data_IF_196413237932
#
_entry.id   IF_196413237932
#
_cell.length_a   1.000
_cell.length_b   1.000
_cell.length_c   1.000
_cell.angle_alpha   90.00
_cell.angle_beta   90.00
_cell.angle_gamma   90.00
#
_symmetry.space_group_name_H-M   'P 1'
#
loop_
_entity.id
_entity.type
_entity.pdbx_description
1 polymer ?
#
# COMPACT_ATOMS: atom_id res chain seq x y z
N UNK A 1 25.34 -69.38 9.97
CA UNK A 1 24.50 -68.80 11.32
C UNK A 1 24.84 -67.48 12.14
N UNK A 2 25.28 -67.28 13.08
CA UNK A 2 25.85 -66.37 13.48
C UNK A 2 26.37 -64.44 12.98
N UNK A 3 27.04 -65.09 12.31
CA UNK A 3 27.28 -63.79 10.77
C UNK A 3 26.66 -63.60 10.30
N UNK A 4 25.56 -64.50 9.52
CA UNK A 4 24.51 -64.07 8.46
C UNK A 4 23.15 -63.37 9.38
N UNK A 5 23.37 -63.92 10.46
CA UNK A 5 21.79 -62.96 11.19
C UNK A 5 22.68 -61.72 11.97
N UNK A 6 23.88 -61.86 12.07
CA UNK A 6 24.39 -60.25 12.44
C UNK A 6 24.18 -59.70 11.09
N UNK A 7 24.74 -60.12 10.11
CA UNK A 7 24.39 -58.87 8.43
C UNK A 7 22.91 -58.68 8.42
N UNK A 8 22.10 -59.58 8.40
CA UNK A 8 19.96 -59.64 8.09
C UNK A 8 19.79 -58.42 9.25
N UNK A 9 20.57 -58.46 10.59
CA UNK A 9 20.19 -57.49 11.62
C UNK A 9 20.44 -56.23 11.17
N UNK A 10 21.69 -55.73 10.70
CA UNK A 10 22.24 -54.99 9.93
C UNK A 10 21.24 -53.86 8.83
N UNK A 11 21.10 -55.12 8.13
CA UNK A 11 20.42 -54.45 6.92
C UNK A 11 18.99 -54.33 7.51
N UNK A 12 18.41 -55.18 8.48
CA UNK A 12 16.81 -54.97 8.83
C UNK A 12 16.94 -53.16 9.95
N UNK A 13 17.45 -52.69 10.14
CA UNK A 13 17.89 -51.38 10.65
C UNK A 13 18.10 -50.41 9.60
N UNK A 14 18.98 -50.51 8.71
CA UNK A 14 19.43 -49.90 8.06
C UNK A 14 18.12 -49.82 6.85
N UNK A 15 17.57 -50.65 6.49
CA UNK A 15 16.40 -50.43 5.79
C UNK A 15 14.60 -50.23 5.86
N UNK A 16 14.69 -50.58 7.40
CA UNK A 16 13.42 -50.56 7.81
C UNK A 16 13.25 -49.53 8.82
N UNK A 17 14.32 -50.42 10.16
CA UNK A 17 14.04 -49.42 11.35
C UNK A 17 14.57 -47.78 11.00
N UNK A 18 15.48 -47.61 10.62
CA UNK A 18 16.28 -46.00 10.01
C UNK A 18 15.05 -45.82 9.14
N UNK A 19 14.51 -45.66 7.83
CA UNK A 19 13.44 -45.07 7.23
C UNK A 19 12.09 -45.00 8.00
N UNK A 20 12.20 -46.13 8.88
CA UNK A 20 10.49 -45.66 9.30
C UNK A 20 10.80 -45.25 10.34
N UNK A 21 11.63 -45.10 11.09
CA UNK A 21 12.16 -43.67 12.44
C UNK A 21 11.72 -42.34 11.80
N UNK A 22 12.70 -42.09 10.57
CA UNK A 22 12.94 -41.29 9.79
C UNK A 22 11.47 -40.49 8.87
N UNK A 23 10.84 -41.61 8.71
CA UNK A 23 9.33 -41.22 8.34
C UNK A 23 8.32 -41.20 9.94
N UNK A 24 8.58 -41.70 10.81
CA UNK A 24 7.69 -41.14 11.96
C UNK A 24 8.05 -40.35 12.65
N UNK A 25 9.54 -39.75 12.79
CA UNK A 25 10.06 -38.68 13.36
C UNK A 25 9.55 -37.36 12.50
N UNK A 26 9.58 -37.29 10.94
CA UNK A 26 9.05 -36.40 10.02
C UNK A 26 7.20 -36.50 10.21
N UNK A 27 6.89 -37.34 10.86
CA UNK A 27 5.43 -36.99 11.06
C UNK A 27 5.18 -36.52 12.37
N UNK A 28 5.70 -36.92 13.05
CA UNK A 28 6.13 -36.42 14.04
C UNK A 28 5.71 -34.80 14.48
N UNK A 29 7.31 -34.41 13.35
CA UNK A 29 7.09 -32.77 13.37
C UNK A 29 5.92 -32.17 12.36
N UNK A 30 5.28 -32.87 11.85
CA UNK A 30 4.65 -32.25 10.80
C UNK A 30 2.75 -32.39 12.39
N UNK A 31 3.01 -33.30 12.97
CA UNK A 31 1.82 -33.83 13.52
C UNK A 31 1.33 -33.32 14.96
N UNK A 32 2.90 -32.87 15.57
CA UNK A 32 3.17 -31.95 16.74
C UNK A 32 2.60 -30.83 16.97
N UNK A 33 1.95 -30.07 15.66
CA UNK A 33 1.70 -28.44 15.74
C UNK A 33 -0.04 -28.20 16.01
N UNK A 34 -0.82 -29.32 16.07
CA UNK A 34 -2.10 -29.54 16.09
C UNK A 34 -2.70 -28.11 15.58
N UNK A 35 -2.03 -27.86 14.51
CA UNK A 35 -2.02 -26.12 13.19
C UNK A 35 -2.90 -27.38 12.03
N UNK A 36 -3.82 -26.25 11.42
CA UNK A 36 -4.50 -27.14 10.49
C UNK A 36 -3.59 -26.55 8.75
N UNK A 37 -3.08 -27.43 8.46
CA UNK A 37 -2.30 -27.03 7.40
C UNK A 37 -3.30 -26.62 6.23
N UNK A 38 -3.14 -25.29 5.38
CA UNK A 38 -3.45 -24.69 3.82
C UNK A 38 -2.81 -24.52 3.66
N UNK A 39 -2.69 -25.13 2.07
CA UNK A 39 -1.78 -24.22 0.98
C UNK A 39 -2.47 -23.45 0.01
N UNK A 40 -1.81 -23.12 -0.01
CA UNK A 40 -1.80 -21.22 -0.68
C UNK A 40 -0.96 -21.30 -1.83
N UNK A 41 -1.68 -21.17 -3.03
CA UNK A 41 -0.53 -20.99 -4.61
C UNK A 41 -0.96 -19.55 -4.35
N UNK A 42 0.24 -18.89 -5.07
CA UNK A 42 0.87 -17.65 -5.54
C UNK A 42 1.37 -18.34 -7.27
N UNK A 43 0.38 -17.62 -8.10
CA UNK A 43 0.83 -17.55 -9.35
C UNK A 43 0.23 -15.80 -9.69
N UNK A 44 1.44 -15.65 -10.97
CA UNK A 44 0.88 -14.64 -11.21
C UNK A 44 -0.85 -14.39 -11.99
N UNK A 45 -0.87 -12.89 -12.15
CA UNK A 45 -2.61 -12.59 -12.13
C UNK A 45 -2.70 -13.00 -13.53
N UNK A 46 -2.34 -13.22 -14.50
CA UNK A 46 -2.80 -13.46 -15.60
C UNK A 46 -2.73 -15.31 -15.61
N UNK A 47 -2.71 -15.94 -14.40
CA UNK A 47 -2.52 -17.38 -14.67
C UNK A 47 -3.48 -18.11 -13.07
N UNK A 48 -4.18 -16.79 -12.86
CA UNK A 48 -5.39 -16.63 -11.49
C UNK A 48 -5.19 -16.48 -10.49
N UNK A 49 -3.57 -16.09 -9.92
CA UNK A 49 -3.59 -15.35 -8.65
C UNK A 49 -3.05 -16.49 -7.87
N UNK A 50 -4.05 -15.53 -6.08
CA UNK A 50 -3.83 -16.43 -5.23
C UNK A 50 -4.90 -17.89 -5.07
N UNK A 51 -4.89 -18.56 -4.66
CA UNK A 51 -5.39 -19.83 -4.74
C UNK A 51 -5.57 -20.45 -3.49
N UNK A 52 -6.57 -20.84 -2.67
CA UNK A 52 -8.06 -19.59 -2.89
C UNK A 52 -7.51 -18.57 -3.16
N UNK A 53 -8.01 -17.58 -3.03
CA UNK A 53 -8.19 -16.00 -3.12
C UNK A 53 -8.69 -15.53 -1.19
N UNK A 54 -9.30 -17.22 -0.64
CA UNK A 54 -10.51 -16.79 0.18
C UNK A 54 -10.20 -17.73 0.50
N UNK A 55 -9.68 -17.67 2.28
CA UNK A 55 -9.42 -18.72 3.23
C UNK A 55 -10.27 -18.31 4.40
N UNK A 56 -10.94 -19.69 4.93
CA UNK A 56 -11.80 -19.35 5.84
C UNK A 56 -11.33 -20.38 7.11
N UNK A 57 -11.39 -19.51 8.37
CA UNK A 57 -11.08 -20.25 9.14
C UNK A 57 -11.74 -19.83 10.67
N UNK A 58 -11.63 -20.72 11.69
CA UNK A 58 -12.20 -20.36 12.82
C UNK A 58 -11.18 -19.56 13.93
N UNK A 59 -11.80 -18.71 15.25
CA UNK A 59 -11.49 -18.33 15.79
C UNK A 59 -10.56 -19.30 16.77
N UNK A 60 -9.11 -18.90 17.21
CA UNK A 60 -8.61 -19.53 18.13
C UNK A 60 -8.23 -21.19 17.46
N UNK A 61 -8.29 -21.17 15.95
CA UNK A 61 -7.81 -21.91 15.42
C UNK A 61 -5.95 -21.55 14.84
N UNK A 62 -5.13 -22.07 15.54
CA UNK A 62 -3.98 -22.55 14.63
C UNK A 62 -3.73 -23.00 13.46
N UNK A 63 -2.96 -22.08 12.56
CA UNK A 63 -3.18 -22.30 10.98
C UNK A 63 -1.47 -22.03 10.28
N UNK A 64 -1.23 -23.10 9.99
CA UNK A 64 -0.08 -23.10 9.25
C UNK A 64 -0.30 -23.05 7.21
N UNK A 65 -0.14 -21.98 7.11
CA UNK A 65 -0.15 -21.25 5.66
C UNK A 65 0.78 -21.94 4.91
N UNK A 66 0.72 -22.67 3.60
CA UNK A 66 2.17 -23.47 2.91
C UNK A 66 1.77 -22.97 1.81
N UNK A 67 2.79 -21.54 1.60
CA UNK A 67 3.19 -21.31 0.25
C UNK A 67 3.91 -21.47 -0.83
N UNK A 68 3.28 -21.64 -1.90
CA UNK A 68 3.82 -22.13 -2.82
C UNK A 68 3.60 -20.79 -4.57
N UNK A 69 4.79 -20.84 -4.99
CA UNK A 69 4.84 -20.32 -6.16
C UNK A 69 5.40 -20.94 -7.03
N UNK A 70 4.44 -21.25 -7.93
CA UNK A 70 5.04 -22.18 -9.58
C UNK A 70 5.49 -21.70 -10.44
N UNK A 71 5.52 -20.15 -10.46
CA UNK A 71 5.67 -18.89 -11.41
C UNK A 71 6.56 -18.55 -11.57
N UNK A 72 6.96 -17.32 -10.82
CA UNK A 72 7.48 -16.29 -10.73
C UNK A 72 7.88 -15.82 -9.40
N UNK A 73 9.05 -15.46 -9.02
CA UNK A 73 8.97 -14.85 -7.59
C UNK A 73 7.74 -13.81 -7.00
N UNK A 74 6.97 -14.33 -5.75
CA UNK A 74 6.34 -13.45 -4.96
C UNK A 74 7.07 -13.23 -3.84
N UNK A 75 6.62 -12.39 -3.31
CA UNK A 75 6.41 -12.18 -1.51
C UNK A 75 5.00 -12.24 -0.92
N UNK A 76 4.88 -12.37 0.57
CA UNK A 76 3.54 -12.33 1.21
C UNK A 76 3.65 -11.46 2.38
N UNK A 77 2.48 -10.62 2.13
CA UNK A 77 2.41 -10.51 3.98
C UNK A 77 0.63 -10.16 4.11
N UNK A 78 0.41 -10.18 5.55
CA UNK A 78 -0.70 -10.28 6.33
C UNK A 78 -0.30 -9.33 7.17
N UNK A 79 -0.83 -7.94 7.11
CA UNK A 79 0.06 -6.57 7.82
C UNK A 79 -1.13 -6.78 8.97
N UNK A 80 -1.79 -6.88 9.02
CA UNK A 80 -2.87 -6.76 10.73
C UNK A 80 -2.72 -7.88 11.19
N UNK A 81 -1.46 -8.96 11.03
CA UNK A 81 -1.09 -9.98 11.90
C UNK A 81 0.61 -9.46 11.73
N UNK A 82 0.99 -9.05 11.30
CA UNK A 82 2.59 -8.46 11.29
C UNK A 82 3.30 -9.76 10.63
N UNK A 83 2.48 -10.56 9.90
CA UNK A 83 3.10 -11.70 8.85
C UNK A 83 3.96 -10.95 7.48
N UNK A 84 5.11 -11.57 7.23
CA UNK A 84 5.69 -10.82 6.19
C UNK A 84 6.42 -12.33 5.97
N UNK A 85 6.68 -12.19 4.49
CA UNK A 85 7.61 -13.15 3.83
C UNK A 85 8.14 -12.04 2.84
N UNK A 86 9.63 -12.29 2.82
CA UNK A 86 10.33 -10.91 1.93
C UNK A 86 10.18 -11.33 0.29
N UNK A 87 10.54 -13.26 0.35
CA UNK A 87 11.07 -13.57 -1.15
C UNK A 87 10.22 -15.70 -0.79
N UNK A 88 9.24 -15.52 -2.64
CA UNK A 88 8.99 -16.93 -2.46
C UNK A 88 9.54 -17.19 -3.72
N UNK A 89 10.55 -17.83 -4.07
CA UNK A 89 11.30 -18.25 -5.26
C UNK A 89 10.56 -19.28 -6.21
N UNK A 90 10.47 -19.41 -7.37
CA UNK A 90 9.56 -20.60 -8.58
C UNK A 90 9.91 -21.58 -7.61
N UNK A 91 9.22 -22.65 -7.91
CA UNK A 91 9.09 -23.78 -6.92
C UNK A 91 9.61 -24.11 -6.00
N UNK A 92 9.37 -23.18 -5.43
CA UNK A 92 9.71 -23.07 -3.44
C UNK A 92 8.53 -23.43 -2.92
N UNK A 93 8.07 -23.62 -1.52
CA UNK A 93 6.73 -23.50 -0.83
C UNK A 93 8.07 -22.79 0.52
N UNK A 94 6.95 -21.88 0.77
CA UNK A 94 7.40 -21.18 2.21
C UNK A 94 6.13 -21.72 3.38
N UNK A 95 6.73 -21.79 4.81
CA UNK A 95 5.46 -21.74 5.57
C UNK A 95 5.63 -21.15 6.77
N UNK A 96 4.31 -20.28 6.84
CA UNK A 96 3.65 -19.10 8.08
C UNK A 96 2.89 -19.65 8.88
N UNK A 97 3.21 -19.71 10.51
CA UNK A 97 2.47 -20.20 11.16
C UNK A 97 1.67 -18.71 12.42
N UNK A 98 0.09 -18.93 12.42
CA UNK A 98 -0.31 -18.29 12.70
C UNK A 98 -1.56 -18.45 13.92
N UNK A 99 -1.99 -17.63 14.99
CA UNK A 99 -3.27 -18.42 15.79
C UNK A 99 -4.29 -17.21 15.59
N UNK A 100 -5.82 -17.55 15.12
CA UNK A 100 -6.41 -16.96 14.54
C UNK A 100 -7.08 -16.07 15.86
N UNK A 101 -6.59 -15.21 16.51
CA UNK A 101 -7.08 -14.92 17.41
C UNK A 101 -8.39 -13.85 18.00
N UNK A 102 -8.94 -13.18 16.91
CA UNK A 102 -10.20 -12.32 16.57
C UNK A 102 -10.54 -12.45 15.33
N UNK A 103 -11.84 -12.70 15.61
CA UNK A 103 -12.85 -12.71 14.25
C UNK A 103 -12.65 -11.00 13.05
N UNK A 104 -12.74 -11.42 12.32
CA UNK A 104 -12.76 -10.60 11.00
C UNK A 104 -12.26 -10.81 9.35
N UNK A 105 -12.30 -9.71 9.38
CA UNK A 105 -11.56 -10.08 7.65
C UNK A 105 -10.07 -9.73 7.58
N UNK A 106 -9.05 -10.34 7.10
CA UNK A 106 -7.82 -9.69 7.48
C UNK A 106 -6.99 -10.22 6.00
N UNK A 107 -7.31 -9.13 5.53
CA UNK A 107 -6.53 -9.24 3.96
C UNK A 107 -4.96 -9.57 4.01
N UNK A 108 -4.59 -10.07 2.35
CA UNK A 108 -3.26 -10.34 2.53
C UNK A 108 -2.61 -10.17 0.86
N UNK A 109 -1.52 -9.74 0.34
CA UNK A 109 -1.21 -9.42 -0.61
C UNK A 109 0.16 -10.03 -1.09
N UNK A 110 0.86 -10.00 -2.23
CA UNK A 110 1.96 -10.17 -2.73
C UNK A 110 2.66 -9.07 -2.71
N UNK A 111 3.99 -8.46 -2.13
CA UNK A 111 5.17 -7.99 -1.79
C UNK A 111 6.26 -7.64 -2.71
N UNK A 112 5.77 -8.46 -4.05
CA UNK A 112 7.08 -7.94 -4.78
C UNK A 112 6.39 -8.44 -6.25
N UNK A 113 7.24 -7.66 -7.08
CA UNK A 113 6.32 -7.61 -8.14
C UNK A 113 6.65 -8.71 -8.98
N UNK A 114 5.73 -9.21 -9.37
CA UNK A 114 5.05 -10.88 -9.67
C UNK A 114 4.77 -10.13 -11.69
N UNK A 115 4.31 -9.60 -11.66
CA UNK A 115 3.58 -8.74 -13.27
C UNK A 115 3.30 -7.34 -13.23
N UNK A 116 2.93 -7.16 -14.16
CA UNK A 116 2.01 -5.51 -14.78
C UNK A 116 1.04 -5.65 -14.00
N UNK A 117 -0.08 -6.78 -13.69
CA UNK A 117 -1.28 -6.88 -12.98
C UNK A 117 -0.60 -7.28 -11.46
N UNK A 118 0.33 -6.81 -10.80
CA UNK A 118 0.85 -7.40 -9.15
C UNK A 118 -0.28 -6.76 -8.28
N UNK A 119 -0.34 -5.20 -8.43
CA UNK A 119 -1.85 -4.59 -7.22
C UNK A 119 -2.95 -5.59 -7.07
N UNK A 120 -3.37 -6.77 -8.02
CA UNK A 120 -4.20 -7.59 -8.47
C UNK A 120 -4.31 -8.70 -7.28
N UNK A 121 -2.68 -8.76 -7.19
CA UNK A 121 -2.60 -10.01 -6.04
C UNK A 121 -2.54 -10.10 -4.58
N UNK A 122 -3.95 -10.16 -4.06
CA UNK A 122 -4.60 -10.25 -3.08
C UNK A 122 -5.77 -10.83 -2.78
N UNK A 123 -5.69 -11.48 -1.57
CA UNK A 123 -6.61 -12.03 -0.80
C UNK A 123 -6.81 -12.26 0.21
N UNK A 124 -7.92 -12.45 1.00
CA UNK A 124 -8.67 -12.56 2.78
C UNK A 124 -9.06 -13.63 3.56
N UNK A 125 -7.89 -13.90 4.69
CA UNK A 125 -8.66 -14.65 5.59
C UNK A 125 -9.70 -14.30 6.33
N UNK A 126 -10.64 -15.23 6.26
CA UNK A 126 -11.74 -14.58 6.92
C UNK A 126 -11.95 -15.36 7.89
N UNK A 127 -11.74 -14.79 9.19
CA UNK A 127 -12.08 -15.44 10.63
C UNK A 127 -13.11 -15.23 11.11
N UNK A 128 -13.98 -16.12 10.72
CA UNK A 128 -15.20 -16.09 11.44
C UNK A 128 -15.59 -16.79 13.03
N UNK A 129 -16.36 -16.32 13.82
CA UNK A 129 -16.67 -16.51 16.02
C UNK A 129 -18.15 -17.42 15.25
N UNK A 130 -17.64 -18.61 15.29
CA UNK A 130 -18.71 -20.28 15.06
C UNK A 130 -19.84 -18.93 16.44
N UNK A 131 -19.38 -18.66 17.63
CA UNK A 131 -20.59 -18.06 18.44
C UNK A 131 -20.98 -16.89 18.13
N UNK A 132 -20.55 -16.05 17.03
CA UNK A 132 -20.59 -14.93 16.79
C UNK A 132 -20.15 -14.58 15.42
N UNK A 133 -21.21 -15.28 14.15
CA UNK A 133 -21.35 -14.99 12.79
C UNK A 133 -21.35 -14.04 12.19
N UNK A 134 -21.71 -13.46 12.85
CA UNK A 134 -21.97 -11.65 12.44
C UNK A 134 -21.32 -10.52 13.01
N UNK A 135 -20.16 -10.85 13.71
CA UNK A 135 -19.79 -9.86 14.49
C UNK A 135 -19.57 -8.12 13.94
N UNK A 136 -20.33 -7.31 14.54
CA UNK A 136 -20.00 -5.57 13.94
C UNK A 136 -18.57 -5.73 13.61
N UNK A 137 -18.96 -5.05 12.38
CA UNK A 137 -18.03 -4.76 11.46
C UNK A 137 -16.72 -4.18 12.44
N UNK A 138 -15.79 -3.75 12.69
CA UNK A 138 -14.87 -3.41 13.69
C UNK A 138 -15.00 -1.49 13.51
N UNK A 139 -15.20 -0.99 14.37
CA UNK A 139 -15.36 0.31 14.29
C UNK A 139 -14.55 0.87 14.66
N UNK A 140 -13.76 1.01 13.56
CA UNK A 140 -12.45 2.36 13.54
C UNK A 140 -13.33 3.52 13.58
N UNK A 141 -12.17 4.86 14.29
CA UNK A 141 -12.48 5.72 14.13
C UNK A 141 -12.70 6.35 12.54
N UNK A 142 -13.64 7.09 12.43
CA UNK A 142 -13.71 7.74 11.03
C UNK A 142 -12.62 7.99 10.63
N UNK A 143 -12.10 7.77 9.15
CA UNK A 143 -10.93 8.28 8.44
C UNK A 143 -11.13 9.74 8.99
N UNK A 144 -9.66 10.71 8.81
CA UNK A 144 -9.94 11.79 8.94
C UNK A 144 -10.11 12.49 7.87
N UNK A 145 -10.52 12.38 6.44
CA UNK A 145 -11.28 12.82 5.67
C UNK A 145 -13.01 12.91 6.07
N UNK A 146 -13.07 12.05 6.45
CA UNK A 146 -14.91 11.83 7.18
C UNK A 146 -14.67 12.97 8.20
N UNK A 147 -13.65 12.75 9.63
CA UNK A 147 -13.57 13.72 10.50
C UNK A 147 -13.80 15.68 10.08
N UNK A 148 -12.87 15.86 9.14
CA UNK A 148 -13.15 16.82 8.53
C UNK A 148 -14.25 17.50 7.53
N UNK A 149 -14.90 16.40 7.37
CA UNK A 149 -16.51 16.89 6.32
C UNK A 149 -15.94 16.98 5.06
N UNK A 150 -14.72 16.44 4.51
CA UNK A 150 -14.11 16.74 3.28
C UNK A 150 -14.43 15.79 1.92
N UNK A 151 -15.24 16.26 0.97
CA UNK A 151 -15.83 16.07 0.08
C UNK A 151 -14.58 15.05 -0.76
N UNK A 152 -14.49 13.94 -0.85
CA UNK A 152 -13.13 13.50 -1.45
C UNK A 152 -13.64 12.90 -3.28
N UNK A 153 -14.27 13.81 -3.54
CA UNK A 153 -15.11 13.37 -5.18
C UNK A 153 -15.21 14.50 -5.52
N UNK A 154 -15.21 15.12 -5.03
CA UNK A 154 -15.54 16.70 -5.62
C UNK A 154 -14.22 17.33 -6.30
N UNK A 155 -14.44 18.32 -7.22
CA UNK A 155 -13.13 18.80 -7.52
C UNK A 155 -12.67 19.70 -6.19
N UNK A 156 -11.15 19.78 -6.33
CA UNK A 156 -10.67 20.64 -5.31
C UNK A 156 -9.39 21.35 -5.81
N UNK A 157 -9.55 22.26 -7.20
CA UNK A 157 -8.58 23.48 -7.79
C UNK A 157 -8.06 24.05 -7.15
N UNK A 158 -6.70 24.23 -7.31
CA UNK A 158 -5.64 25.00 -6.86
C UNK A 158 -6.44 26.67 -7.33
N UNK A 159 -6.88 27.42 -6.66
CA UNK A 159 -6.89 28.86 -6.17
C UNK A 159 -5.44 30.17 -6.75
N UNK A 160 -4.01 29.58 -6.88
CA UNK A 160 -3.09 29.92 -6.67
C UNK A 160 -2.12 28.85 -7.79
N UNK A 161 -1.78 28.84 -8.49
CA UNK A 161 -0.48 28.18 -9.46
C UNK A 161 0.83 28.41 -9.85
N UNK A 162 1.74 27.93 -9.12
CA UNK A 162 2.95 28.33 -9.49
C UNK A 162 3.31 28.34 -11.22
N UNK A 163 3.93 29.40 -11.62
CA UNK A 163 4.72 29.57 -13.15
C UNK A 163 5.40 28.14 -13.10
N UNK A 164 6.29 27.88 -12.35
CA UNK A 164 7.29 26.89 -12.44
C UNK A 164 7.06 25.96 -10.89
N UNK A 165 7.76 24.72 -11.43
CA UNK A 165 7.63 23.84 -9.97
C UNK A 165 8.31 24.29 -9.17
N UNK A 166 7.84 24.32 -7.78
CA UNK A 166 8.32 24.73 -6.49
C UNK A 166 9.20 24.32 -5.63
N UNK A 167 10.76 24.39 -5.20
CA UNK A 167 11.92 23.96 -4.96
C UNK A 167 12.11 24.05 -3.61
N UNK A 168 12.25 22.80 -2.88
CA UNK A 168 12.50 22.78 -1.46
C UNK A 168 14.20 23.35 -0.93
N UNK A 169 14.74 23.31 -2.64
CA UNK A 169 16.45 24.18 -2.16
C UNK A 169 16.29 25.20 -2.41
N UNK A 170 15.56 26.14 -3.23
CA UNK A 170 15.44 27.39 -3.15
C UNK A 170 14.54 28.16 -1.88
N UNK A 171 13.60 27.18 -1.63
CA UNK A 171 12.79 27.80 -0.59
C UNK A 171 13.75 27.19 0.79
N UNK A 172 14.68 26.80 1.10
CA UNK A 172 15.88 26.66 2.37
C UNK A 172 15.84 27.80 2.62
N UNK A 173 15.58 28.69 3.59
CA UNK A 173 15.94 29.63 3.68
C UNK A 173 16.26 30.12 5.77
N UNK A 174 17.18 30.58 6.15
CA UNK A 174 17.30 30.63 7.85
C UNK A 174 16.52 31.66 8.42
N UNK A 175 15.52 31.20 9.51
CA UNK A 175 14.88 31.70 10.69
C UNK A 175 13.66 32.72 10.27
N UNK A 176 12.69 32.41 8.92
CA UNK A 176 11.14 32.99 9.39
C UNK A 176 10.03 32.29 9.11
N UNK A 177 10.36 31.58 8.25
CA UNK A 177 9.16 30.53 7.92
C UNK A 177 8.60 29.29 8.34
N UNK A 178 9.30 28.77 9.72
CA UNK A 178 9.25 27.78 10.49
C UNK A 178 7.91 27.72 11.14
N UNK A 179 7.09 29.15 11.47
CA UNK A 179 6.25 28.48 12.16
C UNK A 179 4.19 28.38 11.09
N UNK A 180 4.44 27.75 10.15
CA UNK A 180 3.76 27.32 9.40
C UNK A 180 3.28 25.46 9.40
N UNK A 181 4.64 25.01 9.73
CA UNK A 181 4.19 23.44 10.30
C UNK A 181 3.54 22.60 10.62
N UNK A 182 2.66 23.17 10.97
CA UNK A 182 1.62 22.39 12.18
C UNK A 182 0.73 21.87 11.65
N UNK A 183 0.19 22.31 9.87
CA UNK A 183 -1.47 21.84 9.34
C UNK A 183 -1.21 21.63 8.17
N UNK A 184 -0.07 21.37 7.75
CA UNK A 184 0.39 21.45 6.07
C UNK A 184 -0.13 19.69 5.90
N UNK A 185 -1.16 19.03 6.59
CA UNK A 185 -1.96 17.72 6.26
C UNK A 185 -3.29 18.31 5.90
N UNK A 186 -3.80 19.17 6.17
CA UNK A 186 -5.08 19.05 6.52
C UNK A 186 -5.64 20.46 5.35
N UNK A 187 -4.93 21.06 5.21
CA UNK A 187 -4.91 22.31 4.21
C UNK A 187 -4.44 22.03 3.11
N UNK A 188 -4.43 22.34 2.18
CA UNK A 188 -4.11 22.65 0.71
C UNK A 188 -2.73 23.27 0.17
N UNK A 189 -1.98 22.56 -0.17
CA UNK A 189 -0.82 23.67 -0.83
C UNK A 189 -1.08 25.09 -1.41
N UNK A 190 -2.34 25.20 -2.25
CA UNK A 190 -2.90 26.45 -2.52
C UNK A 190 -3.50 27.57 -0.90
N UNK A 191 -4.14 27.04 -0.11
CA UNK A 191 -4.72 27.05 0.75
C UNK A 191 -3.18 28.55 1.74
N UNK A 192 -2.51 27.41 1.98
CA UNK A 192 -1.30 28.03 2.78
C UNK A 192 -0.45 28.96 1.91
N UNK A 193 -0.49 29.17 0.97
CA UNK A 193 0.24 29.81 -0.31
C UNK A 193 -0.72 31.22 -0.12
N UNK A 194 -1.75 30.85 -0.18
CA UNK A 194 -2.97 32.35 -0.21
C UNK A 194 -2.60 33.15 1.72
N UNK A 195 -2.83 32.47 2.62
CA UNK A 195 -2.58 32.48 3.76
C UNK A 195 -1.11 33.30 3.85
N UNK A 196 -0.38 32.76 3.33
CA UNK A 196 0.89 33.26 3.49
C UNK A 196 1.32 34.54 2.65
N UNK A 197 0.70 34.92 1.43
CA UNK A 197 0.17 36.17 0.85
C UNK A 197 -0.82 37.28 1.80
N UNK A 198 -1.35 36.98 2.28
CA UNK A 198 -2.44 37.97 3.08
C UNK A 198 -1.34 38.42 4.56
N UNK A 199 -0.34 37.84 4.32
CA UNK A 199 0.66 38.04 5.88
C UNK A 199 1.46 39.09 5.71
N UNK A 200 0.92 40.47 6.60
CA UNK A 200 1.78 41.30 6.16
C UNK A 200 3.19 41.77 6.26
N UNK A 201 3.65 40.80 7.31
CA UNK A 201 4.98 40.19 7.33
C UNK A 201 6.00 39.63 6.44
N UNK A 202 5.60 39.10 5.17
CA UNK A 202 5.64 38.49 3.82
C UNK A 202 5.27 39.10 2.84
N UNK A 203 4.80 40.04 2.86
CA UNK A 203 4.59 41.21 1.64
C UNK A 203 5.83 41.09 0.61
N UNK A 204 7.30 41.49 1.49
CA UNK A 204 8.59 41.67 0.80
C UNK A 204 8.69 40.47 0.27
N UNK A 205 8.21 39.05 0.14
CA UNK A 205 8.57 38.14 -0.85
C UNK A 205 8.30 38.17 -1.82
N UNK A 206 8.35 37.32 -2.96
CA UNK A 206 7.81 37.24 -3.91
C UNK A 206 7.14 35.93 -4.00
N UNK A 207 6.16 35.63 -4.64
CA UNK A 207 5.39 34.63 -5.14
C UNK A 207 6.05 33.12 -5.29
N UNK A 208 7.37 33.61 -5.71
CA UNK A 208 8.58 32.51 -6.35
C UNK A 208 9.25 31.87 -5.30
N UNK A 209 9.36 32.98 -4.27
CA UNK A 209 10.22 32.62 -2.53
C UNK A 209 9.12 31.74 -1.97
N UNK A 210 7.96 32.13 -2.00
CA UNK A 210 7.27 31.67 -0.88
C UNK A 210 6.11 30.50 -1.36
N UNK A 211 6.49 29.82 -2.89
CA UNK A 211 5.52 28.69 -2.89
C UNK A 211 7.14 27.53 -2.90
N UNK A 212 8.61 28.19 -3.03
CA UNK A 212 9.30 27.50 -2.60
C UNK A 212 9.88 27.02 -1.39
N UNK A 213 9.21 28.02 -0.42
CA UNK A 213 9.51 27.65 1.02
C UNK A 213 8.71 27.20 1.44
N UNK A 214 7.48 26.80 0.37
CA UNK A 214 6.30 25.72 1.00
C UNK A 214 7.05 24.56 0.86
N UNK A 215 7.33 24.17 -0.43
CA UNK A 215 8.36 23.26 -0.91
C UNK A 215 9.06 23.04 -0.14
N UNK A 216 10.26 23.33 0.92
CA UNK A 216 10.79 22.99 1.90
C UNK A 216 9.93 22.94 3.16
N UNK A 217 8.95 23.63 3.26
CA UNK A 217 8.03 23.03 4.54
C UNK A 217 7.33 21.81 4.24
N UNK A 218 6.79 21.39 3.24
CA UNK A 218 6.51 20.10 3.05
C UNK A 218 7.68 18.98 3.24
N UNK A 219 8.65 19.17 2.67
CA UNK A 219 9.50 18.38 2.35
C UNK A 219 10.27 18.04 3.90
N UNK A 220 10.33 19.31 4.79
CA UNK A 220 10.40 19.11 6.19
C UNK A 220 9.69 18.90 7.19
N UNK A 221 8.53 18.29 6.86
CA UNK A 221 7.43 18.04 7.46
C UNK A 221 6.98 16.36 7.31
N UNK A 222 7.48 16.22 5.81
CA UNK A 222 7.25 14.65 5.93
C UNK A 222 8.89 13.97 6.32
N UNK A 223 10.11 14.17 6.35
CA UNK A 223 10.77 14.13 6.01
C UNK A 223 11.73 13.03 5.26
N UNK A 224 12.51 12.75 5.13
CA UNK A 224 13.31 12.26 4.00
C UNK A 224 13.58 11.01 3.89
N UNK A 225 13.74 10.51 5.16
CA UNK A 225 12.92 8.56 5.59
C UNK A 225 11.57 8.59 5.07
N UNK A 226 10.74 9.20 5.54
CA UNK A 226 9.45 8.96 4.95
C UNK A 226 9.22 9.29 3.51
N UNK A 227 9.55 10.04 2.85
CA UNK A 227 9.72 10.49 1.68
C UNK A 227 10.62 9.25 0.51
N UNK A 228 11.33 8.49 1.40
CA UNK A 228 11.81 7.46 0.64
C UNK A 228 11.32 6.24 0.75
N UNK A 229 10.72 5.83 1.57
CA UNK A 229 9.29 4.47 2.07
C UNK A 229 8.59 5.23 0.97
N UNK A 230 7.85 5.95 1.43
CA UNK A 230 6.72 6.39 0.17
C UNK A 230 7.30 6.00 -1.01
N UNK A 231 8.43 6.32 -1.54
CA UNK A 231 8.96 6.70 -2.99
C UNK A 231 9.11 4.24 -3.31
N UNK A 232 9.25 3.52 -2.68
CA UNK A 232 9.20 2.11 -2.38
C UNK A 232 7.47 1.72 -2.30
N UNK A 233 7.16 1.84 -1.95
CA UNK A 233 5.57 1.86 -1.91
C UNK A 233 4.77 2.23 -3.08
N UNK A 234 5.52 3.33 -3.53
CA UNK A 234 4.78 4.14 -4.88
C UNK A 234 5.31 3.33 -5.92
N UNK A 235 6.29 3.23 -5.70
CA UNK A 235 6.68 1.69 -7.61
C UNK A 235 6.21 0.53 -6.84
N UNK A 236 6.10 0.18 -6.38
CA UNK A 236 5.46 -1.18 -5.81
C UNK A 236 4.19 -1.34 -6.09
N UNK A 237 3.14 -0.40 -5.83
CA UNK A 237 1.65 -0.65 -5.46
C UNK A 237 0.62 0.30 -6.25
N UNK A 238 1.44 1.58 -6.88
CA UNK A 238 0.91 2.75 -7.41
C UNK A 238 1.40 3.33 -9.12
N UNK A 239 2.76 2.89 -9.49
CA UNK A 239 3.19 3.46 -10.23
C UNK A 239 2.34 2.66 -11.68
N UNK A 240 2.09 1.20 -11.78
CA UNK A 240 1.72 0.21 -12.41
C UNK A 240 0.03 1.25 -13.44
N UNK A 241 -0.36 1.96 -12.72
CA UNK A 241 -1.42 2.87 -12.98
C UNK A 241 -1.30 4.25 -12.98
N UNK A 242 -0.79 4.56 -12.10
CA UNK A 242 -0.10 6.48 -11.99
C UNK A 242 1.27 6.56 -13.01
N UNK A 243 1.79 5.34 -13.69
CA UNK A 243 3.05 5.88 -13.67
C UNK A 243 4.23 6.12 -13.18
N UNK A 244 5.33 5.82 -13.23
CA UNK A 244 7.15 5.96 -12.49
C UNK A 244 7.39 7.43 -12.36
N UNK A 245 6.20 8.59 -13.48
CA UNK A 245 6.72 9.85 -13.78
C UNK A 245 5.44 10.55 -12.80
N UNK A 246 4.40 10.02 -12.43
CA UNK A 246 3.46 10.25 -11.66
C UNK A 246 2.12 11.06 -12.72
N UNK A 247 2.25 10.50 -14.41
CA UNK A 247 1.31 11.01 -15.11
C UNK A 247 0.18 10.90 -15.63
N UNK A 248 -0.40 9.66 -14.75
CA UNK A 248 -1.69 8.80 -14.54
C UNK A 248 -1.62 8.10 -16.10
N UNK A 249 -0.54 8.36 -16.80
CA UNK A 249 0.06 7.18 -18.13
C UNK A 249 0.54 5.46 -17.76
N UNK A 250 0.48 5.11 -16.58
CA UNK A 250 0.42 3.95 -16.14
C UNK A 250 0.00 2.23 -17.20
N UNK A 251 1.05 1.39 -17.38
CA UNK A 251 0.28 0.72 -18.39
C UNK A 251 -0.84 0.03 -17.64
N UNK A 252 -0.98 -0.13 -16.24
CA UNK A 252 -2.41 -0.96 -16.19
C UNK A 252 -3.20 -0.05 -16.08
N UNK A 253 -3.54 1.35 -16.17
CA UNK A 253 -4.50 2.56 -15.89
C UNK A 253 -4.82 3.02 -17.09
N UNK A 254 -4.59 2.36 -18.48
CA UNK A 254 -4.76 3.41 -19.64
C UNK A 254 -6.12 2.93 -19.92
N UNK A 255 -6.34 2.03 -19.91
CA UNK A 255 -8.30 1.87 -20.09
C UNK A 255 -9.10 1.46 -18.99
N UNK A 256 -8.79 2.21 -17.94
CA UNK A 256 -9.21 2.54 -16.89
C UNK A 256 -10.31 3.46 -16.90
N UNK A 257 -11.76 3.20 -16.73
CA UNK A 257 -12.31 5.10 -16.55
C UNK A 257 -11.89 5.50 -15.57
N UNK A 258 -11.54 6.75 -15.34
CA UNK A 258 -11.69 7.32 -14.20
C UNK A 258 -12.51 8.70 -13.94
N UNK A 259 -12.42 9.29 -13.04
CA UNK A 259 -13.10 10.42 -12.47
C UNK A 259 -14.15 11.35 -13.57
N UNK A 260 -15.13 10.83 -13.83
CA UNK A 260 -16.08 12.19 -14.76
C UNK A 260 -15.99 13.65 -13.90
N UNK A 261 -15.16 14.64 -14.34
CA UNK A 261 -15.14 15.63 -13.97
C UNK A 261 -16.60 16.42 -14.77
N UNK A 262 -17.59 17.20 -14.32
CA UNK A 262 -17.98 17.85 -15.00
C UNK A 262 -17.24 19.51 -15.07
N UNK A 263 -17.26 19.12 -16.27
CA UNK A 263 -17.17 20.61 -17.15
C UNK A 263 -18.40 21.78 -16.83
N UNK A 264 -18.18 22.97 -16.59
CA UNK A 264 -18.91 23.77 -16.51
C UNK A 264 -19.01 24.61 -17.30
N UNK A 265 -17.69 24.52 -17.98
CA UNK A 265 -17.88 25.55 -19.29
C UNK A 265 -18.41 26.10 -20.65
N UNK A 266 -19.29 24.26 -20.82
CA UNK A 266 -19.87 24.71 -22.06
C UNK A 266 -20.94 23.82 -21.64
N UNK A 267 -22.54 24.64 -22.17
CA UNK A 267 -23.77 23.94 -21.80
C UNK A 267 -24.22 22.76 -22.24
N UNK A 268 -23.08 21.59 -22.79
CA UNK A 268 -23.07 20.31 -22.73
C UNK A 268 -22.19 19.80 -22.31
N UNK A 269 -23.39 19.01 -21.54
CA UNK A 269 -22.55 18.21 -20.15
C UNK A 269 -21.78 16.80 -21.22
N UNK A 270 -20.58 17.36 -20.78
CA UNK A 270 -19.16 16.48 -21.31
C UNK A 270 -18.31 15.51 -19.97
N UNK A 271 -19.16 14.01 -20.28
CA UNK A 271 -18.28 13.88 -18.81
C UNK A 271 -16.40 13.34 -19.47
N UNK A 272 -15.79 14.04 -19.02
CA UNK A 272 -14.43 13.44 -18.98
C UNK A 272 -14.11 12.51 -18.01
N UNK A 273 -13.53 11.31 -19.30
CA UNK A 273 -12.88 10.26 -18.23
C UNK A 273 -11.82 10.55 -18.55
N UNK A 274 -11.13 11.12 -17.21
CA UNK A 274 -10.13 11.43 -16.84
C UNK A 274 -9.46 10.00 -16.77
N UNK A 275 -7.93 9.37 -17.08
CA UNK A 275 -7.91 8.14 -16.69
C UNK A 275 -7.24 8.08 -14.92
N UNK A 276 -6.28 6.95 -14.58
CA UNK A 276 -5.83 7.81 -13.22
C UNK A 276 -5.08 9.03 -13.04
N UNK A 277 -4.68 9.44 -11.85
CA UNK A 277 -4.59 10.96 -11.53
C UNK A 277 -3.07 11.22 -12.08
N UNK A 278 -2.75 12.30 -12.51
CA UNK A 278 -1.75 13.06 -13.23
C UNK A 278 -1.47 14.17 -11.91
N UNK A 279 -0.29 13.31 -11.19
CA UNK A 279 0.44 14.24 -9.90
C UNK A 279 1.53 14.78 -10.09
N UNK A 280 1.58 15.44 -11.76
CA UNK A 280 2.09 16.39 -11.79
C UNK A 280 1.48 17.31 -12.07
N UNK A 281 0.31 17.66 -12.66
CA UNK A 281 -0.90 18.56 -12.72
C UNK A 281 -0.94 19.63 -11.42
N UNK A 282 -0.44 20.49 -11.42
CA UNK A 282 -0.29 21.54 -10.61
C UNK A 282 -1.87 22.05 -9.83
N UNK A 283 -2.85 22.28 -10.75
CA UNK A 283 -4.00 22.59 -10.51
C UNK A 283 -4.79 21.83 -9.44
N UNK A 284 -4.80 20.30 -10.30
CA UNK A 284 -5.34 19.42 -8.93
C UNK A 284 -4.42 19.06 -7.78
N UNK A 285 -2.73 18.89 -7.95
CA UNK A 285 -2.53 18.62 -6.68
C UNK A 285 -2.19 19.66 -5.66
N UNK A 286 -2.24 20.77 -6.33
CA UNK A 286 -1.95 22.04 -4.84
C UNK A 286 -3.30 22.39 -4.63
N UNK A 287 -4.13 21.80 -5.20
CA UNK A 287 -5.70 21.98 -4.59
C UNK A 287 -6.25 20.68 -3.57
N UNK A 288 -5.89 20.13 -3.77
CA UNK A 288 -5.98 18.92 -2.86
C UNK A 288 -4.84 19.06 -0.93
N UNK A 289 -5.77 19.07 -0.02
CA UNK A 289 -5.15 18.70 1.48
C UNK A 289 -4.24 17.08 1.46
N UNK A 290 -3.77 17.19 1.91
CA UNK A 290 -2.83 15.40 2.34
C UNK A 290 -3.93 14.37 2.99
N UNK A 291 -5.07 15.09 3.68
CA UNK A 291 -6.40 14.36 4.20
C UNK A 291 -6.89 13.98 3.03
N UNK A 292 -7.49 14.78 2.00
CA UNK A 292 -7.96 14.65 0.90
C UNK A 292 -7.39 13.44 -0.06
N UNK A 293 -5.94 13.84 -0.40
CA UNK A 293 -5.22 12.45 -1.13
C UNK A 293 -5.17 11.14 -0.42
N UNK A 294 -5.64 11.36 1.29
CA UNK A 294 -5.26 10.11 2.15
C UNK A 294 -6.41 9.32 2.17
N UNK A 295 -7.58 10.24 1.60
CA UNK A 295 -8.94 9.95 1.60
C UNK A 295 -8.97 9.13 0.67
N UNK A 296 -8.79 9.28 -0.87
CA UNK A 296 -9.16 8.88 -1.79
C UNK A 296 -7.84 7.34 -1.83
N UNK A 297 -7.16 7.23 -1.19
CA UNK A 297 -6.18 5.75 -1.31
C UNK A 297 -6.75 5.15 -0.07
N UNK A 298 -7.73 5.62 0.95
CA UNK A 298 -8.79 5.03 2.19
C UNK A 298 -9.56 4.13 1.27
N UNK A 299 -10.39 5.03 0.70
CA UNK A 299 -11.53 4.55 0.35
C UNK A 299 -11.18 4.03 -1.26
N UNK A 300 -10.41 3.92 -2.12
CA UNK A 300 -10.30 4.11 -3.42
C UNK A 300 -11.36 5.03 -4.07
N UNK A 301 -10.89 4.75 -5.34
CA UNK A 301 -11.61 5.51 -6.74
C UNK A 301 -13.13 5.52 -6.52
N UNK A 302 -14.18 6.13 -6.26
CA UNK A 302 -15.29 5.33 -6.86
C UNK A 302 -15.81 5.54 -8.40
N UNK A 303 -16.03 4.09 -8.89
CA UNK A 303 -15.98 4.18 -10.70
C UNK A 303 -14.68 4.43 -11.41
N UNK A 304 -13.41 4.32 -10.64
CA UNK A 304 -12.48 4.84 -11.56
C UNK A 304 -11.44 3.47 -11.63
N UNK A 305 -11.92 2.19 -10.75
CA UNK A 305 -10.76 1.19 -10.96
C UNK A 305 -9.20 1.16 -9.91
N UNK A 306 -9.30 2.14 -9.21
CA UNK A 306 -8.72 2.44 -8.18
C UNK A 306 -9.35 1.45 -7.06
N UNK A 307 -8.38 0.38 -6.75
CA UNK A 307 -8.55 -0.29 -4.89
C UNK A 307 -8.44 0.31 -4.11
N UNK A 308 -9.70 -0.10 -3.09
CA UNK A 308 -8.93 0.27 -1.57
C UNK A 308 -7.74 -0.19 -0.81
N UNK A 309 -6.68 0.72 0.04
CA UNK A 309 -6.11 0.09 0.73
C UNK A 309 -5.61 0.44 1.75
N UNK A 310 -6.73 1.29 2.63
CA UNK A 310 -6.66 0.80 3.77
C UNK A 310 -6.84 -0.11 4.93
N UNK A 311 -6.97 -1.30 4.42
CA UNK A 311 -7.00 -2.83 4.77
C UNK A 311 -5.48 -3.42 4.55
N UNK A 312 -4.94 -3.06 3.72
CA UNK A 312 -3.03 -3.30 3.52
C UNK A 312 -2.20 -2.39 4.16
N UNK A 313 -2.63 -1.08 3.81
CA UNK A 313 -1.23 0.03 4.86
C UNK A 313 -2.09 0.65 6.00
N UNK A 314 -0.79 0.14 6.61
CA UNK A 314 -1.10 1.23 8.08
C UNK A 314 -1.23 2.88 7.73
N UNK A 315 -1.67 3.91 8.77
CA UNK A 315 -1.76 5.19 8.57
C UNK A 315 -0.22 5.62 8.05
N UNK A 316 0.62 5.39 9.00
CA UNK A 316 1.90 6.13 8.78
C UNK A 316 2.06 5.80 7.01
N UNK A 317 1.96 4.15 6.91
CA UNK A 317 2.42 4.08 5.11
C UNK A 317 2.04 5.03 4.11
N UNK A 318 0.25 5.43 4.47
CA UNK A 318 -0.27 6.27 3.15
C UNK A 318 0.42 7.69 3.75
N UNK A 319 0.59 8.15 4.81
CA UNK A 319 1.39 9.27 4.90
C UNK A 319 2.59 9.34 3.86
N UNK A 320 3.71 8.45 4.29
CA UNK A 320 5.01 7.97 3.42
C UNK A 320 4.87 7.73 2.16
N UNK A 321 3.74 7.48 1.53
CA UNK A 321 2.98 7.76 -0.52
C UNK A 321 2.93 8.81 -0.29
N UNK A 322 1.65 9.72 0.38
CA UNK A 322 1.60 10.56 0.02
C UNK A 322 2.80 11.81 -0.18
N UNK A 323 3.50 11.50 0.89
CA UNK A 323 4.65 12.47 0.95
C UNK A 323 5.21 11.87 -0.16
N UNK A 324 5.21 10.86 -1.02
CA UNK A 324 6.37 11.17 -2.34
C UNK A 324 5.48 11.35 -3.52
N UNK A 325 4.34 11.29 -2.89
CA UNK A 325 3.03 11.68 -4.32
C UNK A 325 3.14 13.11 -4.47
N UNK A 326 4.04 14.05 -3.09
CA UNK A 326 3.44 15.74 -3.15
C UNK A 326 5.33 15.97 -4.32
N UNK A 327 6.17 14.76 -4.56
CA UNK A 327 7.79 15.27 -4.89
C UNK A 327 7.12 15.36 -6.44
N UNK A 328 6.22 15.12 -6.81
CA UNK A 328 5.50 15.14 -8.62
C UNK A 328 5.47 16.18 -8.36
N UNK A 329 4.92 17.53 -7.43
CA UNK A 329 4.43 19.32 -7.71
C UNK A 329 5.75 19.43 -7.03
N UNK A 330 6.14 19.00 -6.25
CA UNK A 330 7.46 19.85 -5.26
C UNK A 330 8.67 19.39 -5.89
N UNK A 331 9.73 19.99 -6.23
CA UNK A 331 10.93 19.59 -6.20
C UNK A 331 11.74 19.45 -4.98
N UNK A 332 11.88 18.45 -4.50
CA UNK A 332 12.63 17.84 -2.95
C UNK A 332 14.04 17.94 -3.38
N UNK A 333 14.94 17.83 -4.31
CA UNK A 333 16.21 17.22 -4.67
C UNK A 333 17.01 18.28 -4.07
N UNK A 334 18.17 18.34 -3.96
CA UNK A 334 18.95 19.27 -3.37
C UNK A 334 19.58 19.89 -4.72
N UNK A 335 19.68 20.87 -4.43
CA UNK A 335 20.94 21.81 -5.68
C UNK A 335 22.35 21.16 -5.34
N UNK A 336 22.64 20.32 -6.44
CA UNK A 336 24.12 19.99 -6.99
C UNK A 336 25.02 21.07 -6.59
#
# INVERSE_FOLDING_TARGET
MKRELFALTILFVLFVVFPSSLFAYQAWLTNSSDARVITLTANAPSNGGWVPDTIRINVGERVRLRIAAPDVVHGFEIPALGIQVDEILPGHVVEVEFVASRAGKFPFACTRWCSVDHWRMRGNILVIDPKNPNPAQPTFAPPLYQQLKIDIDALHPAQNVPSQRPSAARGASPAGLIVIAHDLRTQSPSDVFAQLRATESLKAYSDRQLWDALAFAWKQSAGEESIAKGEKLFARDCAACHGEAGKGNGPAGRDLPGLAAMQSDTHAMQVVKRGPADFTNATEMLGASDVLLQGKIVRGGMGTGMPEWRTLYTDEEMWQVISFIRSFTFDYRSTK
#
